data_IF_536576751708
#
_entry.id   IF_536576751708
#
_cell.length_a   1.000
_cell.length_b   1.000
_cell.length_c   1.000
_cell.angle_alpha   90.00
_cell.angle_beta   90.00
_cell.angle_gamma   90.00
#
_symmetry.space_group_name_H-M   'P 1'
#
loop_
_entity.id
_entity.type
_entity.pdbx_description
1 polymer ?
#
# COMPACT_ATOMS: atom_id res chain seq x y z
N UNK A 1 -23.57 -0.57 -53.46
CA UNK A 1 -23.56 0.35 -52.38
C UNK A 1 -24.25 1.88 -52.84
N UNK A 2 -24.92 2.72 -52.42
CA UNK A 2 -25.47 3.93 -53.01
C UNK A 2 -24.24 4.77 -52.49
N UNK A 3 -23.96 5.87 -53.21
CA UNK A 3 -23.21 7.20 -52.96
C UNK A 3 -23.73 8.03 -51.63
N UNK A 4 -24.46 7.98 -51.21
CA UNK A 4 -25.08 8.54 -50.12
C UNK A 4 -24.69 7.40 -48.87
N UNK A 5 -24.64 6.42 -49.08
CA UNK A 5 -24.02 5.36 -48.16
C UNK A 5 -22.72 5.31 -47.67
N UNK A 6 -21.60 5.95 -49.15
CA UNK A 6 -20.54 5.96 -48.67
C UNK A 6 -20.33 6.85 -48.37
N UNK A 7 -21.31 8.31 -48.59
CA UNK A 7 -20.51 9.61 -47.66
C UNK A 7 -20.99 9.65 -46.45
N UNK A 8 -21.87 9.39 -45.67
CA UNK A 8 -22.00 8.65 -44.24
C UNK A 8 -20.68 7.71 -43.98
N UNK A 9 -20.77 6.70 -44.37
CA UNK A 9 -19.56 5.99 -44.14
C UNK A 9 -18.27 6.60 -43.88
N UNK A 10 -17.91 7.67 -45.12
CA UNK A 10 -16.67 8.50 -44.53
C UNK A 10 -16.99 9.65 -43.61
N UNK A 11 -18.04 10.27 -43.59
CA UNK A 11 -18.54 11.16 -42.92
C UNK A 11 -18.18 10.54 -40.79
N UNK A 12 -18.33 8.98 -40.63
CA UNK A 12 -18.54 8.39 -39.67
C UNK A 12 -17.04 8.08 -39.49
N UNK A 13 -16.07 7.69 -40.39
CA UNK A 13 -14.97 8.04 -40.08
C UNK A 13 -13.93 8.77 -40.00
N UNK A 14 -14.17 9.89 -40.39
CA UNK A 14 -13.94 11.06 -40.41
C UNK A 14 -13.94 11.76 -38.95
N UNK A 15 -15.16 11.41 -38.45
CA UNK A 15 -15.49 11.52 -36.66
C UNK A 15 -14.60 10.64 -35.97
N UNK A 16 -14.31 9.68 -36.09
CA UNK A 16 -13.63 8.78 -35.30
C UNK A 16 -12.21 9.02 -35.41
N UNK A 17 -11.78 9.41 -36.53
CA UNK A 17 -10.23 9.83 -36.37
C UNK A 17 -9.42 10.59 -35.65
N UNK A 18 -10.59 12.03 -35.59
CA UNK A 18 -10.66 13.49 -35.08
C UNK A 18 -10.98 13.06 -33.59
N UNK A 19 -11.96 11.87 -33.05
CA UNK A 19 -11.85 11.99 -31.51
C UNK A 19 -10.59 11.23 -31.27
N UNK A 20 -9.90 10.58 -32.32
CA UNK A 20 -8.92 9.29 -31.78
C UNK A 20 -7.82 9.97 -31.66
N UNK A 21 -7.50 11.62 -32.50
CA UNK A 21 -6.14 12.27 -32.72
C UNK A 21 -6.86 13.70 -31.02
N UNK A 22 -8.08 13.97 -30.63
CA UNK A 22 -7.99 14.42 -29.29
C UNK A 22 -7.46 13.38 -28.16
N UNK A 23 -8.09 12.34 -28.38
CA UNK A 23 -7.31 11.07 -26.94
C UNK A 23 -5.78 11.31 -27.04
N UNK A 24 -5.27 11.37 -28.76
CA UNK A 24 -3.93 11.22 -28.29
C UNK A 24 -3.25 12.16 -27.53
N UNK A 25 -3.60 13.44 -28.40
CA UNK A 25 -3.33 15.13 -27.66
C UNK A 25 -3.50 14.81 -26.58
N UNK A 26 -4.54 14.45 -25.27
CA UNK A 26 -4.60 14.24 -24.27
C UNK A 26 -3.87 13.28 -23.52
N UNK A 27 -3.57 12.34 -24.34
CA UNK A 27 -2.29 11.25 -23.78
C UNK A 27 -0.55 11.42 -23.82
N UNK A 28 -0.57 12.50 -24.80
CA UNK A 28 0.74 13.01 -25.05
C UNK A 28 0.88 14.43 -23.68
N UNK A 29 -0.54 14.76 -23.43
CA UNK A 29 -0.55 15.84 -22.26
C UNK A 29 -0.17 14.95 -21.01
N UNK A 30 -0.95 14.20 -20.27
CA UNK A 30 -0.55 13.56 -19.68
C UNK A 30 0.84 12.63 -19.17
N UNK A 31 1.21 12.31 -20.46
CA UNK A 31 2.93 11.91 -20.21
C UNK A 31 3.53 12.79 -19.85
N UNK A 32 3.46 14.31 -20.35
CA UNK A 32 4.84 15.08 -20.19
C UNK A 32 4.25 15.54 -18.77
N UNK A 33 2.53 15.86 -18.03
CA UNK A 33 2.66 15.89 -16.41
C UNK A 33 2.91 15.11 -15.57
N UNK A 34 2.83 13.40 -16.40
CA UNK A 34 3.52 12.73 -15.30
C UNK A 34 5.23 12.60 -15.55
N UNK A 35 5.50 13.21 -16.60
CA UNK A 35 7.27 13.28 -16.62
C UNK A 35 7.36 14.40 -15.92
N UNK A 36 6.48 15.49 -16.30
CA UNK A 36 7.49 17.05 -15.47
C UNK A 36 7.31 16.38 -13.68
N UNK A 37 6.20 15.39 -13.29
CA UNK A 37 6.15 14.96 -11.68
C UNK A 37 7.00 14.13 -11.38
N UNK A 38 7.93 13.46 -12.47
CA UNK A 38 9.23 12.68 -12.53
C UNK A 38 10.41 13.47 -12.12
N UNK A 39 10.40 14.44 -12.72
CA UNK A 39 12.03 15.39 -12.82
C UNK A 39 11.85 15.33 -11.55
N UNK A 40 11.14 16.38 -10.62
CA UNK A 40 11.62 16.39 -9.42
C UNK A 40 12.30 15.43 -8.40
N UNK A 41 11.99 14.07 -8.61
CA UNK A 41 12.22 13.37 -7.75
C UNK A 41 13.81 12.24 -8.33
N UNK A 42 14.10 13.01 -9.51
CA UNK A 42 15.84 12.19 -10.36
C UNK A 42 16.90 12.48 -8.84
N UNK A 43 16.90 11.92 -7.61
CA UNK A 43 18.69 11.48 -7.80
C UNK A 43 17.88 10.15 -6.81
N UNK A 44 18.30 8.63 -7.47
CA UNK A 44 18.78 7.42 -7.44
C UNK A 44 18.52 6.93 -8.56
N UNK A 45 19.49 5.79 -9.10
CA UNK A 45 19.64 4.51 -10.42
C UNK A 45 18.34 3.67 -9.88
N UNK A 46 17.69 3.18 -10.69
CA UNK A 46 16.50 2.08 -10.93
C UNK A 46 17.68 0.63 -10.91
N UNK A 47 17.36 -0.34 -9.76
CA UNK A 47 17.38 -1.38 -9.47
C UNK A 47 16.38 -2.05 -8.79
N UNK A 48 15.45 -2.98 -9.07
CA UNK A 48 14.78 -4.17 -8.24
C UNK A 48 13.34 -3.04 -8.25
N UNK A 49 12.02 -4.12 -8.99
CA UNK A 49 11.21 -4.25 -8.69
C UNK A 49 10.98 -4.91 -7.87
N UNK A 50 10.45 -3.94 -6.05
CA UNK A 50 10.27 -4.34 -4.94
C UNK A 50 9.03 -3.29 -4.63
N UNK A 51 7.48 -3.81 -4.10
CA UNK A 51 6.43 -3.28 -3.74
C UNK A 51 6.73 -1.90 -3.76
N UNK A 52 6.84 -0.87 -4.46
CA UNK A 52 6.35 0.21 -3.68
C UNK A 52 5.13 1.13 -2.90
N UNK A 53 5.64 0.35 -1.68
CA UNK A 53 4.56 1.26 -0.58
C UNK A 53 4.92 2.10 -0.27
N UNK A 54 5.25 3.22 -1.11
CA UNK A 54 5.79 4.87 -0.64
C UNK A 54 4.25 5.32 -1.92
N UNK A 55 3.59 5.35 -1.22
CA UNK A 55 2.31 6.65 -1.11
C UNK A 55 1.87 6.65 0.39
N UNK A 56 2.93 7.75 0.76
CA UNK A 56 2.03 8.04 2.30
C UNK A 56 1.13 9.01 1.51
N UNK A 57 -0.07 8.77 0.84
CA UNK A 57 -1.34 9.16 0.76
C UNK A 57 -2.33 9.30 1.98
N UNK A 58 -1.71 9.30 3.09
CA UNK A 58 -2.75 8.80 4.41
C UNK A 58 -3.73 9.98 4.65
N UNK A 59 -4.42 10.08 3.91
CA UNK A 59 -5.24 11.32 3.91
C UNK A 59 -6.20 10.63 4.95
N UNK A 60 -6.26 11.30 6.07
CA UNK A 60 -7.01 11.15 7.52
C UNK A 60 -8.66 10.85 7.91
N UNK A 61 -9.09 11.06 6.88
CA UNK A 61 -10.51 10.73 6.05
C UNK A 61 -10.30 9.17 5.19
N UNK A 62 -9.58 8.54 4.56
CA UNK A 62 -9.16 7.62 4.38
C UNK A 62 -8.88 6.37 5.39
N UNK A 63 -7.96 7.27 6.25
CA UNK A 63 -7.60 6.41 6.97
C UNK A 63 -8.74 5.99 8.42
N UNK A 64 -9.72 7.00 8.86
CA UNK A 64 -10.74 6.95 9.28
C UNK A 64 -11.64 5.66 8.94
N UNK A 65 -12.27 5.76 7.25
CA UNK A 65 -13.09 5.01 6.58
C UNK A 65 -12.60 3.48 6.54
N UNK A 66 -10.79 3.16 6.81
CA UNK A 66 -10.55 2.04 6.72
C UNK A 66 -11.01 1.44 8.22
N UNK A 67 -9.96 2.16 9.03
CA UNK A 67 -10.50 1.56 10.61
C UNK A 67 -12.17 0.92 10.66
N UNK A 68 -13.15 1.91 10.25
CA UNK A 68 -14.29 1.62 10.48
C UNK A 68 -15.10 0.68 9.64
N UNK A 69 -14.27 0.23 8.43
CA UNK A 69 -14.26 -1.41 7.91
C UNK A 69 -13.72 -2.70 8.78
N UNK A 70 -12.26 -1.89 8.91
CA UNK A 70 -11.76 -2.66 9.71
C UNK A 70 -11.65 -3.25 11.47
N UNK A 71 -12.73 -2.35 11.64
CA UNK A 71 -12.52 -2.20 12.88
C UNK A 71 -12.11 -1.48 13.63
N UNK A 72 -12.42 -0.71 14.90
CA UNK A 72 -11.31 -0.34 16.36
C UNK A 72 -10.21 -1.23 16.70
N UNK A 73 -9.97 -2.07 16.13
CA UNK A 73 -8.92 -3.36 16.94
C UNK A 73 -10.28 -4.48 17.14
N UNK A 74 -10.09 -6.09 16.60
CA UNK A 74 -9.05 -6.58 16.83
C UNK A 74 -8.76 -7.48 15.42
N UNK A 75 -9.26 -7.10 14.43
CA UNK A 75 -9.48 -8.54 13.01
C UNK A 75 -7.67 -8.03 12.60
N UNK A 76 -7.22 -6.58 12.65
CA UNK A 76 -5.82 -6.23 11.85
C UNK A 76 -4.57 -6.85 12.53
N UNK A 77 -4.81 -7.22 14.40
CA UNK A 77 -3.50 -7.41 14.90
C UNK A 77 -3.94 -9.30 14.85
N UNK A 78 -5.27 -9.71 15.00
CA UNK A 78 -4.97 -11.05 14.86
C UNK A 78 -4.79 -11.47 13.54
N UNK A 79 -4.93 -11.02 12.24
CA UNK A 79 -4.53 -11.78 11.10
C UNK A 79 -2.96 -11.19 11.09
N UNK A 80 -2.54 -10.37 11.79
CA UNK A 80 -0.95 -9.83 11.63
C UNK A 80 -0.72 -11.28 12.30
N UNK A 81 -0.91 -12.02 13.43
CA UNK A 81 -0.40 -13.29 14.19
C UNK A 81 -0.93 -14.19 13.90
N UNK A 82 -1.69 -14.07 12.99
CA UNK A 82 -2.67 -15.41 12.36
C UNK A 82 -1.21 -15.88 10.85
N UNK A 83 -0.81 -14.33 10.36
CA UNK A 83 0.27 -14.97 9.31
C UNK A 83 1.51 -15.23 9.87
N UNK A 84 1.78 -14.80 11.28
CA UNK A 84 3.28 -15.63 12.07
C UNK A 84 3.06 -16.62 12.64
N UNK A 85 1.54 -17.43 12.69
CA UNK A 85 0.97 -18.48 13.15
C UNK A 85 0.77 -18.31 14.96
N UNK A 86 0.50 -17.49 15.18
CA UNK A 86 0.37 -16.53 16.46
C UNK A 86 -0.41 -16.61 16.88
N UNK A 87 -1.81 -16.57 16.15
CA UNK A 87 -3.33 -15.84 16.08
C UNK A 87 -3.79 -16.59 17.46
N UNK A 88 -3.28 -17.49 18.53
CA UNK A 88 -3.83 -17.91 19.83
C UNK A 88 -3.21 -17.07 21.30
N UNK A 89 -2.24 -15.93 20.68
CA UNK A 89 -2.01 -15.16 21.57
C UNK A 89 -2.70 -13.82 21.24
N UNK A 90 -3.60 -13.65 20.18
CA UNK A 90 -4.73 -12.11 19.83
C UNK A 90 -5.35 -11.56 20.96
N UNK A 91 -5.63 -12.76 21.87
CA UNK A 91 -6.76 -12.97 23.00
C UNK A 91 -5.32 -11.65 23.96
N UNK A 92 -4.76 -12.18 24.23
CA UNK A 92 -3.58 -11.30 25.13
C UNK A 92 -3.76 -10.05 24.62
N UNK A 93 -3.45 -9.65 23.65
CA UNK A 93 -3.17 -8.34 23.21
C UNK A 93 -4.67 -7.54 23.26
N UNK A 94 -5.62 -8.35 22.94
CA UNK A 94 -6.39 -7.59 22.98
C UNK A 94 -7.05 -7.01 24.11
N UNK A 95 -6.87 -7.77 25.17
CA UNK A 95 -7.10 -7.46 26.70
C UNK A 95 -6.41 -6.40 27.59
N UNK A 96 -5.33 -6.20 26.70
CA UNK A 96 -4.30 -4.99 26.86
C UNK A 96 -5.01 -3.73 26.11
N UNK A 97 -5.23 -4.15 25.09
CA UNK A 97 -5.73 -3.09 24.02
C UNK A 97 -4.18 -2.69 23.34
N UNK A 98 -3.72 -3.41 23.02
CA UNK A 98 -2.69 -3.33 22.64
C UNK A 98 -2.89 -3.59 20.78
N UNK A 99 -2.97 -2.97 19.97
CA UNK A 99 -3.09 -3.29 18.86
C UNK A 99 -2.00 -3.22 17.67
N UNK A 100 -1.89 -2.92 16.07
CA UNK A 100 -0.72 -3.11 15.21
C UNK A 100 0.09 -1.87 15.60
N UNK A 101 -0.52 -0.57 16.04
CA UNK A 101 -0.01 0.67 15.65
C UNK A 101 0.46 0.44 17.52
N UNK A 102 0.71 0.40 18.53
CA UNK A 102 1.07 0.35 19.66
C UNK A 102 1.96 -1.01 19.54
N UNK A 103 1.83 -2.21 18.90
CA UNK A 103 2.61 -3.08 18.33
C UNK A 103 4.63 -2.93 18.52
N UNK A 104 4.91 -2.29 17.62
CA UNK A 104 6.09 -1.50 17.65
C UNK A 104 6.85 -1.21 18.46
N UNK A 105 6.06 -0.78 19.49
CA UNK A 105 6.73 0.08 20.74
C UNK A 105 6.62 -0.94 22.06
N UNK A 106 5.81 -1.98 22.04
CA UNK A 106 6.47 -3.09 22.93
C UNK A 106 7.91 -3.65 22.74
N UNK A 107 8.19 -3.65 24.20
CA UNK A 107 9.54 -4.60 24.55
C UNK A 107 9.44 -5.92 24.92
N UNK A 108 10.11 -6.43 24.73
CA UNK A 108 10.51 -8.07 24.80
C UNK A 108 9.83 -8.48 26.44
N UNK A 109 10.28 -7.65 27.25
CA UNK A 109 9.66 -7.85 28.54
C UNK A 109 8.07 -7.51 28.95
N UNK A 110 7.95 -6.70 28.17
CA UNK A 110 6.03 -6.69 28.09
C UNK A 110 5.63 -7.73 27.31
N UNK A 111 6.17 -8.34 26.72
CA UNK A 111 5.72 -9.39 25.72
C UNK A 111 5.73 -10.92 26.96
N UNK A 112 6.88 -10.62 27.47
CA UNK A 112 7.16 -11.72 28.25
C UNK A 112 6.04 -11.82 29.28
N UNK A 113 5.94 -10.43 29.83
CA UNK A 113 4.36 -10.24 30.94
C UNK A 113 3.15 -10.58 30.43
N UNK A 114 3.09 -10.50 29.29
CA UNK A 114 1.93 -11.05 28.41
C UNK A 114 1.53 -12.27 28.59
N UNK A 115 2.74 -13.32 28.78
CA UNK A 115 2.73 -14.88 28.88
C UNK A 115 3.40 -15.52 27.44
N UNK A 116 4.08 -15.06 26.56
CA UNK A 116 4.23 -15.19 24.66
C UNK A 116 5.78 -15.53 25.33
N UNK A 117 6.33 -16.66 25.11
CA UNK A 117 7.45 -17.75 25.64
C UNK A 117 8.32 -16.81 24.45
N UNK A 118 9.76 -17.01 24.27
CA UNK A 118 11.00 -16.21 23.36
C UNK A 118 10.77 -15.94 22.23
N UNK A 119 10.58 -17.65 21.50
CA UNK A 119 10.86 -17.43 20.20
C UNK A 119 9.78 -16.65 19.30
N UNK A 120 7.89 -16.91 19.89
CA UNK A 120 7.36 -16.02 19.25
C UNK A 120 7.24 -14.64 19.81
N UNK A 121 8.03 -14.03 20.66
CA UNK A 121 7.83 -13.16 21.48
C UNK A 121 9.04 -12.09 20.52
N UNK A 122 9.94 -13.10 20.12
CA UNK A 122 11.25 -12.12 19.00
C UNK A 122 10.93 -11.88 17.54
N UNK A 123 9.65 -13.46 17.20
CA UNK A 123 9.23 -12.92 15.95
C UNK A 123 8.33 -11.87 15.81
N UNK A 124 7.37 -11.87 16.45
CA UNK A 124 6.26 -10.76 16.65
C UNK A 124 7.14 -9.46 17.13
N UNK A 125 8.45 -9.44 17.76
CA UNK A 125 8.99 -7.99 17.85
C UNK A 125 9.90 -7.42 16.44
N UNK A 126 10.35 -8.46 16.02
CA UNK A 126 10.63 -8.27 14.83
C UNK A 126 9.94 -8.14 13.40
N UNK A 127 8.78 -8.97 13.20
CA UNK A 127 8.03 -8.75 11.97
C UNK A 127 7.16 -7.07 11.93
N UNK A 128 6.66 -6.87 13.55
CA UNK A 128 6.39 -5.22 13.84
C UNK A 128 7.20 -4.05 13.53
N UNK A 129 8.44 -4.60 13.29
CA UNK A 129 9.74 -3.47 13.16
C UNK A 129 9.62 -3.40 11.51
N UNK A 130 9.66 -4.14 10.92
CA UNK A 130 9.59 -4.25 9.31
C UNK A 130 8.35 -3.78 8.41
N UNK A 131 7.40 -3.93 9.40
CA UNK A 131 5.70 -3.31 9.01
C UNK A 131 5.87 -1.78 9.14
N UNK A 132 7.03 -1.26 10.10
CA UNK A 132 6.74 0.60 10.50
C UNK A 132 8.29 0.57 9.92
N UNK A 133 8.61 1.26 8.90
CA UNK A 133 9.86 1.83 8.73
C UNK A 133 9.98 3.33 9.64
N UNK A 134 10.33 3.24 11.00
CA UNK A 134 10.59 4.15 12.07
C UNK A 134 11.92 3.96 12.61
N UNK A 135 12.80 3.41 11.97
CA UNK A 135 14.34 3.27 12.41
C UNK A 135 15.37 2.69 11.09
N UNK A 136 15.93 3.64 10.82
CA UNK A 136 16.96 3.34 10.06
C UNK A 136 18.18 2.47 11.05
N UNK A 137 17.51 1.24 11.23
CA UNK A 137 18.68 0.49 11.76
C UNK A 137 19.05 -0.69 10.87
N UNK A 138 19.80 -0.50 9.13
CA UNK A 138 20.00 -1.51 8.73
C UNK A 138 21.09 -2.55 9.02
N UNK A 139 20.44 -3.82 9.49
CA UNK A 139 21.33 -4.85 9.34
C UNK A 139 20.48 -6.18 9.02
N UNK A 140 20.74 -5.83 7.63
CA UNK A 140 21.06 -6.78 6.83
C UNK A 140 22.23 -8.06 6.71
N UNK A 141 21.45 -8.87 7.58
CA UNK A 141 22.83 -10.25 7.29
C UNK A 141 22.60 -10.90 6.44
N UNK A 142 23.45 -11.02 5.95
CA UNK A 142 23.77 -11.31 4.45
C UNK A 142 23.71 -12.85 4.66
#
# INVERSE_FOLDING_TARGET
RSVAHLSSEMRTQHLMIQEMEVIRGELAALRTQSNMAATRSQSMPRALNRLSVEQSNSNPERVKKLTKFFGDEPPLLRLFLKKLGYEKYAALFESERVGLVELPYLTEERLHKLGIPLGPRLRIMQEAQLGFPIHDNTLCIV
#
